data_IF_295883024197
#
_entry.id   IF_295883024197
#
_cell.length_a   1.000
_cell.length_b   1.000
_cell.length_c   1.000
_cell.angle_alpha   90.00
_cell.angle_beta   90.00
_cell.angle_gamma   90.00
#
_symmetry.space_group_name_H-M   'P 1'
#
loop_
_entity.id
_entity.type
_entity.pdbx_description
1 polymer ?
#
# COMPACT_ATOMS: atom_id res chain seq x y z
N UNK A 1 -16.26 -10.08 32.88
CA UNK A 1 -17.16 -8.69 32.05
C UNK A 1 -17.77 -10.27 31.42
N UNK A 2 -19.21 -9.49 30.84
CA UNK A 2 -20.29 -10.47 30.09
C UNK A 2 -19.47 -10.60 28.77
N UNK A 3 -20.83 -11.73 28.13
CA UNK A 3 -20.34 -12.05 27.08
C UNK A 3 -20.40 -10.88 25.95
N UNK A 4 -21.84 -10.74 26.05
CA UNK A 4 -22.26 -9.37 25.39
C UNK A 4 -21.49 -7.95 25.25
N UNK A 5 -20.78 -7.34 26.14
CA UNK A 5 -19.60 -6.89 26.33
C UNK A 5 -17.90 -7.05 25.51
N UNK A 6 -17.75 -8.97 25.88
CA UNK A 6 -16.86 -9.04 24.96
C UNK A 6 -16.85 -9.02 23.23
N UNK A 7 -18.30 -9.63 23.09
CA UNK A 7 -18.37 -9.67 21.79
C UNK A 7 -18.37 -7.98 20.81
N UNK A 8 -19.55 -7.06 21.46
CA UNK A 8 -19.52 -5.83 21.32
C UNK A 8 -17.75 -4.95 21.11
N UNK A 9 -17.11 -5.36 22.07
CA UNK A 9 -15.43 -4.70 22.16
C UNK A 9 -14.80 -5.47 21.14
N UNK A 10 -15.01 -6.91 20.77
CA UNK A 10 -14.03 -7.64 19.18
C UNK A 10 -14.60 -7.21 18.28
N UNK A 11 -16.12 -6.77 18.31
CA UNK A 11 -16.51 -6.25 16.65
C UNK A 11 -16.38 -4.92 16.41
N UNK A 12 -16.25 -4.47 18.07
CA UNK A 12 -15.52 -2.69 17.71
C UNK A 12 -14.26 -2.56 17.27
N UNK A 13 -13.63 -3.52 17.76
CA UNK A 13 -12.11 -3.68 17.40
C UNK A 13 -11.45 -3.66 15.80
N UNK A 14 -12.69 -4.93 15.59
CA UNK A 14 -12.55 -5.38 13.97
C UNK A 14 -12.59 -4.76 13.07
N UNK A 15 -13.92 -3.46 13.17
CA UNK A 15 -14.80 -2.94 12.31
C UNK A 15 -13.86 -1.75 12.39
N UNK A 16 -13.12 -0.92 13.72
CA UNK A 16 -12.29 0.26 13.59
C UNK A 16 -10.89 -0.42 12.94
N UNK A 17 -9.83 -1.19 12.82
CA UNK A 17 -8.77 -1.79 12.37
C UNK A 17 -9.00 -2.25 11.12
N UNK A 18 -10.17 -2.65 10.27
CA UNK A 18 -10.82 -2.98 9.69
C UNK A 18 -10.98 -1.82 8.16
N UNK A 19 -11.62 -0.63 9.24
CA UNK A 19 -11.33 0.40 8.14
C UNK A 19 -10.02 1.69 8.26
N UNK A 20 -9.17 1.56 9.28
CA UNK A 20 -7.60 1.84 9.32
C UNK A 20 -7.48 1.09 8.05
N UNK A 21 -7.49 0.01 7.90
CA UNK A 21 -6.68 -0.82 7.12
C UNK A 21 -7.00 -0.55 5.36
N UNK A 22 -8.05 -0.45 5.62
CA UNK A 22 -8.80 -0.01 4.00
C UNK A 22 -8.30 1.42 3.86
N UNK A 23 -8.58 2.09 4.58
CA UNK A 23 -7.72 3.68 4.13
C UNK A 23 -6.22 3.68 3.64
N UNK A 24 -5.63 2.72 4.66
CA UNK A 24 -4.15 2.70 4.13
C UNK A 24 -3.77 2.01 3.05
N UNK A 25 -4.60 1.16 2.75
CA UNK A 25 -4.81 0.53 1.46
C UNK A 25 -4.45 1.82 -0.01
N UNK A 26 -6.09 2.26 -0.04
CA UNK A 26 -6.29 3.45 -0.74
C UNK A 26 -5.41 4.58 -0.55
N UNK A 27 -4.73 4.69 0.74
CA UNK A 27 -3.58 5.83 0.68
C UNK A 27 -2.32 5.19 -0.44
N UNK A 28 -1.87 4.20 -0.20
CA UNK A 28 -0.73 3.49 -0.73
C UNK A 28 -1.24 2.84 -2.13
N UNK A 29 -2.43 2.94 -2.63
CA UNK A 29 -2.35 2.57 -4.12
C UNK A 29 -2.63 4.21 -4.49
N UNK A 30 -2.91 5.14 -4.23
CA UNK A 30 -2.81 6.27 -4.72
C UNK A 30 -1.56 6.84 -4.88
N UNK A 31 -1.07 6.50 -3.77
CA UNK A 31 0.79 6.98 -4.05
C UNK A 31 1.05 6.06 -5.08
N UNK A 32 1.01 5.03 -5.22
CA UNK A 32 1.75 4.20 -6.10
C UNK A 32 1.35 4.39 -7.86
N UNK A 33 -0.01 5.29 -7.61
CA UNK A 33 -0.37 5.51 -9.26
C UNK A 33 0.45 6.81 -9.42
N UNK A 34 0.47 7.66 -8.61
CA UNK A 34 1.90 8.89 -8.89
C UNK A 34 2.96 8.55 -9.26
N UNK A 35 3.61 7.58 -8.67
CA UNK A 35 4.83 7.04 -8.47
C UNK A 35 5.29 6.73 -10.43
N UNK A 36 4.13 5.68 -10.80
CA UNK A 36 3.79 5.01 -11.60
C UNK A 36 4.02 6.42 -13.02
N UNK A 37 2.85 7.21 -12.90
CA UNK A 37 2.65 8.37 -13.88
C UNK A 37 4.17 9.73 -13.35
N UNK A 38 4.71 9.52 -12.68
CA UNK A 38 5.84 10.60 -12.64
C UNK A 38 7.12 9.69 -13.38
N UNK A 39 7.11 8.50 -13.10
CA UNK A 39 7.90 7.36 -14.04
C UNK A 39 7.70 7.69 -15.46
N UNK A 40 6.33 7.62 -15.77
CA UNK A 40 6.47 7.69 -17.24
C UNK A 40 6.60 8.75 -17.61
N UNK A 41 6.14 9.99 -17.68
CA UNK A 41 6.30 11.63 -17.77
C UNK A 41 8.03 11.34 -17.56
N UNK A 42 9.03 10.66 -16.69
CA UNK A 42 10.28 11.23 -16.75
C UNK A 42 11.10 10.14 -17.67
N UNK A 43 10.72 9.11 -18.58
CA UNK A 43 10.33 8.19 -19.53
C UNK A 43 10.33 8.91 -20.61
N UNK A 44 9.73 9.86 -20.71
CA UNK A 44 9.32 10.92 -22.13
C UNK A 44 10.36 11.70 -22.04
N UNK A 45 10.72 12.35 -20.78
CA UNK A 45 11.70 13.43 -20.89
C UNK A 45 13.39 12.61 -21.16
N UNK A 46 13.38 11.38 -20.49
CA UNK A 46 14.70 10.54 -21.50
C UNK A 46 14.87 10.62 -22.86
N UNK A 47 13.77 10.37 -23.83
CA UNK A 47 13.76 10.47 -24.48
C UNK A 47 13.97 11.88 -25.58
N UNK A 48 13.49 12.86 -24.88
CA UNK A 48 13.74 14.04 -25.23
C UNK A 48 14.84 14.98 -24.89
N UNK A 49 15.42 14.37 -24.23
CA UNK A 49 16.94 14.54 -24.04
C UNK A 49 18.06 14.81 -24.77
N UNK A 50 17.69 13.22 -25.23
CA UNK A 50 19.02 12.83 -26.55
C UNK A 50 18.62 13.78 -27.56
N UNK A 51 16.99 14.16 -28.06
CA UNK A 51 17.07 15.04 -29.01
C UNK A 51 16.81 16.46 -29.44
N UNK A 52 17.55 17.11 -29.09
CA UNK A 52 17.37 18.63 -28.99
C UNK A 52 17.47 18.79 -30.37
N UNK A 53 16.73 20.17 -30.77
CA UNK A 53 16.91 21.03 -31.83
C UNK A 53 17.77 21.81 -31.68
N UNK A 54 18.74 21.14 -31.90
CA UNK A 54 19.75 22.70 -32.20
C UNK A 54 20.40 23.10 -33.27
N UNK A 55 20.59 23.98 -33.80
CA UNK A 55 20.77 24.46 -35.74
C UNK A 55 22.10 24.08 -35.58
N UNK A 56 22.60 23.84 -36.90
CA UNK A 56 24.17 23.86 -37.25
C UNK A 56 25.06 25.32 -37.00
N UNK A 57 24.56 25.91 -36.66
CA UNK A 57 25.01 27.04 -35.98
C UNK A 57 25.65 26.60 -34.78
N UNK A 58 24.89 25.75 -34.01
CA UNK A 58 25.40 25.82 -32.42
C UNK A 58 26.63 24.60 -32.61
N UNK A 59 27.91 25.53 -32.65
CA UNK A 59 29.18 24.80 -32.56
C UNK A 59 29.91 26.00 -30.87
N UNK A 60 31.59 25.49 -30.94
CA UNK A 60 32.18 25.95 -30.33
C UNK A 60 31.82 25.35 -28.61
N UNK A 61 32.57 26.40 -27.46
CA UNK A 61 32.51 25.49 -26.02
C UNK A 61 31.31 25.43 -25.35
N UNK A 62 30.28 26.77 -25.87
CA UNK A 62 28.93 26.73 -24.87
C UNK A 62 28.13 25.55 -25.65
N UNK A 63 28.60 24.71 -26.56
CA UNK A 63 27.88 23.70 -27.59
C UNK A 63 28.42 22.71 -26.85
N UNK A 64 29.24 22.33 -26.40
CA UNK A 64 29.99 21.35 -25.64
C UNK A 64 29.70 21.22 -24.19
N UNK A 65 29.85 22.16 -23.45
CA UNK A 65 29.00 22.41 -22.35
C UNK A 65 27.92 22.21 -21.75
N UNK A 66 27.09 22.56 -22.79
CA UNK A 66 25.23 21.88 -23.28
C UNK A 66 25.17 20.99 -22.96
N UNK A 67 26.03 19.71 -24.36
CA UNK A 67 26.37 18.48 -23.97
C UNK A 67 26.40 17.90 -23.00
N UNK A 68 27.69 18.38 -22.10
CA UNK A 68 27.90 17.68 -20.93
C UNK A 68 26.76 17.85 -20.01
N UNK A 69 26.00 18.74 -19.59
CA UNK A 69 24.91 19.16 -18.78
C UNK A 69 23.96 18.30 -19.02
N UNK A 70 23.52 18.12 -20.44
CA UNK A 70 22.54 17.30 -20.92
C UNK A 70 22.85 15.98 -20.65
N UNK A 71 23.79 15.33 -20.92
CA UNK A 71 24.71 13.89 -20.75
C UNK A 71 24.36 13.37 -19.01
N UNK A 72 24.98 14.54 -18.24
CA UNK A 72 24.84 14.14 -16.48
C UNK A 72 23.62 14.41 -16.23
N UNK A 73 22.57 15.27 -16.96
CA UNK A 73 20.95 15.11 -16.40
C UNK A 73 20.28 13.80 -16.79
N UNK A 74 20.76 13.35 -17.96
CA UNK A 74 20.16 12.17 -18.59
C UNK A 74 20.95 10.65 -17.54
N UNK A 75 21.69 11.17 -17.54
CA UNK A 75 22.18 9.60 -16.63
C UNK A 75 22.17 9.59 -15.12
N UNK A 76 21.52 11.01 -14.48
CA UNK A 76 20.75 11.08 -13.13
C UNK A 76 19.22 10.46 -13.30
N UNK A 77 18.97 11.65 -14.68
CA UNK A 77 17.04 10.56 -15.17
C UNK A 77 17.03 9.41 -15.46
N UNK A 78 17.96 8.40 -15.64
CA UNK A 78 18.36 7.34 -15.86
C UNK A 78 18.16 6.11 -14.79
N UNK A 79 18.96 6.69 -13.83
CA UNK A 79 19.43 6.39 -12.43
C UNK A 79 17.87 6.37 -12.01
N UNK A 80 17.33 7.45 -11.85
CA UNK A 80 15.55 7.48 -11.37
C UNK A 80 14.85 6.87 -12.25
N UNK A 81 14.79 6.58 -13.05
CA UNK A 81 14.04 5.43 -13.79
C UNK A 81 13.71 4.04 -13.42
N UNK A 82 15.14 3.87 -13.52
CA UNK A 82 15.66 2.45 -13.72
C UNK A 82 16.10 1.64 -12.02
N UNK A 83 15.67 2.60 -11.43
CA UNK A 83 16.25 2.36 -9.86
C UNK A 83 15.21 2.63 -8.52
N UNK A 84 14.85 4.25 -8.59
CA UNK A 84 14.17 4.69 -7.44
C UNK A 84 13.54 4.13 -7.84
N UNK A 85 12.30 4.75 -8.96
CA UNK A 85 10.97 4.17 -8.83
C UNK A 85 10.58 2.90 -8.70
N UNK A 86 11.29 1.64 -9.46
CA UNK A 86 10.63 1.02 -9.09
C UNK A 86 10.73 0.21 -7.76
N UNK A 87 11.92 0.40 -6.89
CA UNK A 87 11.78 0.48 -5.63
C UNK A 87 11.20 0.92 -4.70
N UNK A 88 10.61 2.09 -5.18
CA UNK A 88 9.46 3.16 -4.57
C UNK A 88 8.03 1.84 -4.60
N UNK A 89 7.66 1.85 -5.51
CA UNK A 89 6.29 0.78 -6.15
C UNK A 89 6.85 -0.62 -5.50
N UNK A 90 7.97 -1.44 -5.65
CA UNK A 90 7.99 -2.87 -4.54
C UNK A 90 7.41 -2.33 -3.05
N UNK A 91 8.08 -1.35 -3.34
CA UNK A 91 7.94 -1.36 -1.28
C UNK A 91 6.65 -0.70 -1.00
N UNK A 92 5.63 -0.28 -1.67
CA UNK A 92 4.18 0.36 -1.96
C UNK A 92 3.52 -1.29 -2.07
N UNK A 93 4.01 -2.16 -2.84
CA UNK A 93 3.12 -3.36 -2.93
C UNK A 93 3.19 -4.27 -1.67
N UNK A 94 4.76 -4.00 -1.37
CA UNK A 94 4.72 -4.76 -0.16
C UNK A 94 4.34 -4.87 1.25
N UNK A 95 4.18 -3.58 1.26
CA UNK A 95 2.85 -2.37 2.14
C UNK A 95 1.27 -3.35 2.00
N UNK A 96 1.46 -2.63 0.79
CA UNK A 96 -0.04 -3.05 0.79
C UNK A 96 -0.73 -4.73 0.82
N UNK A 97 -0.04 -5.74 0.46
CA UNK A 97 -0.35 -6.89 0.35
C UNK A 97 -0.19 -7.57 1.76
N UNK A 98 0.80 -6.70 2.42
CA UNK A 98 0.81 -7.06 4.66
C UNK A 98 -0.46 -6.72 4.85
N UNK A 99 -0.76 -5.75 4.38
CA UNK A 99 -2.40 -4.96 5.07
C UNK A 99 -3.48 -5.62 4.37
N UNK A 100 -3.35 -6.42 3.21
CA UNK A 100 -4.41 -7.33 2.43
C UNK A 100 -4.49 -8.79 3.71
N UNK A 101 -2.74 -8.80 4.20
CA UNK A 101 -3.11 -10.02 4.63
C UNK A 101 -3.76 -9.98 6.36
N UNK A 102 -3.52 -8.66 6.86
CA UNK A 102 -4.26 -8.16 7.89
C UNK A 102 -5.63 -8.42 7.69
N UNK A 103 -5.66 -7.57 6.75
CA UNK A 103 -7.81 -7.36 6.63
C UNK A 103 -8.00 -9.04 6.54
N UNK A 104 -7.60 -10.19 5.43
CA UNK A 104 -8.08 -11.78 5.53
C UNK A 104 -7.98 -12.36 7.20
N UNK A 105 -6.95 -11.72 7.98
CA UNK A 105 -7.19 -12.06 9.49
C UNK A 105 -8.16 -11.82 10.32
N UNK A 106 -8.24 -10.35 9.65
CA UNK A 106 -9.69 -9.03 10.72
C UNK A 106 -10.95 -10.00 10.12
N UNK A 107 -11.70 -10.58 8.97
CA UNK A 107 -12.15 -10.80 8.05
C UNK A 107 -12.33 -12.61 8.91
N UNK A 108 -11.65 -13.56 9.03
CA UNK A 108 -11.41 -14.81 9.70
C UNK A 108 -12.07 -14.23 11.01
N UNK A 109 -11.14 -13.22 12.05
CA UNK A 109 -11.65 -12.16 13.20
C UNK A 109 -13.51 -12.50 13.40
N UNK A 110 -13.74 -11.96 12.33
CA UNK A 110 -15.89 -11.73 12.09
C UNK A 110 -16.24 -12.93 11.96
N UNK A 111 -15.52 -13.67 10.92
CA UNK A 111 -16.17 -14.74 10.83
C UNK A 111 -16.48 -15.53 11.90
N UNK A 112 -15.67 -16.13 12.90
CA UNK A 112 -15.75 -16.45 14.44
C UNK A 112 -16.53 -15.67 15.82
N UNK A 113 -16.49 -14.29 15.43
CA UNK A 113 -17.47 -13.54 16.38
C UNK A 113 -18.66 -13.70 15.70
N UNK A 114 -18.80 -13.48 14.71
CA UNK A 114 -20.52 -13.82 14.14
C UNK A 114 -20.82 -15.43 14.78
N UNK A 115 -20.37 -16.30 14.93
CA UNK A 115 -20.40 -17.46 14.96
C UNK A 115 -20.59 -17.36 16.87
N UNK A 116 -19.31 -16.54 17.63
CA UNK A 116 -19.46 -16.82 18.89
C UNK A 116 -21.02 -16.10 19.10
N UNK A 117 -21.45 -14.90 18.38
CA UNK A 117 -22.82 -14.09 18.45
C UNK A 117 -24.24 -15.17 18.57
N UNK A 118 -24.14 -16.64 17.17
CA UNK A 118 -24.89 -17.26 17.16
C UNK A 118 -25.36 -18.43 18.31
N UNK A 119 -23.96 -18.66 19.11
CA UNK A 119 -23.75 -19.60 20.18
C UNK A 119 -24.27 -18.63 21.13
N UNK A 120 -23.65 -17.75 21.44
CA UNK A 120 -24.85 -16.74 22.91
C UNK A 120 -26.24 -16.95 22.57
N UNK A 121 -26.94 -16.61 21.49
CA UNK A 121 -28.39 -16.45 21.36
C UNK A 121 -29.16 -18.26 21.80
N UNK A 122 -27.80 -19.26 21.63
CA UNK A 122 -28.83 -20.33 22.13
C UNK A 122 -28.45 -20.41 23.29
N UNK A 123 -28.30 -20.06 24.58
CA UNK A 123 -28.37 -19.81 26.12
C UNK A 123 -27.14 -20.43 26.62
N UNK A 124 -27.54 -20.88 27.67
CA UNK A 124 -26.79 -20.75 29.02
C UNK A 124 -25.09 -21.97 28.83
N UNK A 125 -26.15 -23.01 28.19
CA UNK A 125 -24.97 -24.43 27.38
C UNK A 125 -24.14 -23.84 26.57
N UNK A 126 -24.11 -22.62 25.90
CA UNK A 126 -23.66 -22.66 24.69
C UNK A 126 -22.97 -21.34 25.25
N UNK A 127 -22.84 -20.47 26.27
CA UNK A 127 -21.82 -19.31 26.68
C UNK A 127 -20.43 -19.68 26.60
N UNK A 128 -19.89 -20.88 26.87
CA UNK A 128 -18.31 -21.38 27.10
C UNK A 128 -17.90 -21.59 25.66
N UNK A 129 -18.73 -21.99 25.31
CA UNK A 129 -18.22 -22.37 23.18
C UNK A 129 -18.33 -20.94 22.85
N UNK A 130 -18.77 -20.08 23.29
CA UNK A 130 -19.07 -18.45 22.64
C UNK A 130 -18.00 -17.61 23.25
N UNK A 131 -17.09 -17.77 24.11
CA UNK A 131 -16.43 -17.47 24.70
C UNK A 131 -14.93 -17.95 24.60
N UNK A 132 -14.68 -19.05 24.29
CA UNK A 132 -13.82 -19.70 23.72
C UNK A 132 -13.76 -19.35 21.95
N UNK A 133 -14.59 -19.15 21.25
CA UNK A 133 -14.26 -18.76 19.49
C UNK A 133 -13.70 -17.18 19.79
N UNK A 134 -14.29 -16.07 20.72
CA UNK A 134 -14.05 -14.50 20.95
C UNK A 134 -12.72 -14.43 21.17
N UNK A 135 -12.00 -15.91 21.80
CA UNK A 135 -10.80 -15.54 22.07
C UNK A 135 -9.94 -16.10 21.33
N UNK A 136 -10.56 -17.00 20.66
CA UNK A 136 -9.37 -17.33 19.34
C UNK A 136 -9.73 -15.95 17.91
N UNK A 137 -11.07 -15.61 18.00
CA UNK A 137 -11.16 -14.04 17.25
C UNK A 137 -9.84 -13.50 17.76
N UNK A 138 -9.90 -12.88 18.78
CA UNK A 138 -8.63 -12.04 19.36
C UNK A 138 -7.19 -11.97 18.96
N UNK A 139 -6.92 -13.67 18.98
CA UNK A 139 -5.98 -14.09 18.98
C UNK A 139 -5.33 -14.34 17.30
N UNK A 140 -5.96 -13.97 16.43
CA UNK A 140 -6.22 -14.10 15.15
C UNK A 140 -5.87 -12.35 13.94
N UNK A 141 -5.95 -11.44 15.00
CA UNK A 141 -5.29 -10.29 14.12
C UNK A 141 -5.06 -9.54 15.76
#
# INVERSE_FOLDING_TARGET
>A
MSLSNMLSALNGGISSKKAEIEEKIARLKKAKSKVEREQDATEADLKQIKQPKLGTSWKGERSQDFKSERNEAHDALQTIVNDKYPRYVSRIEFKISTLEAEQTALSFASSLAGDAARLAEKGEDAVEDAKRLISKAWNSF
#
